data_IF_406138108017
#
_entry.id   IF_406138108017
#
_cell.length_a   1.000
_cell.length_b   1.000
_cell.length_c   1.000
_cell.angle_alpha   90.00
_cell.angle_beta   90.00
_cell.angle_gamma   90.00
#
_symmetry.space_group_name_H-M   'P 1'
#
loop_
_entity.id
_entity.type
_entity.pdbx_description
1 polymer ?
#
# COMPACT_ATOMS: atom_id res chain seq x y z
N UNK A 1 -1.66 -8.24 -6.27
CA UNK A 1 -0.79 -8.33 -7.08
C UNK A 1 0.28 -7.93 -7.65
N UNK A 2 1.74 -8.78 -7.65
CA UNK A 2 2.58 -7.96 -8.09
C UNK A 2 3.15 -7.90 -9.32
N UNK A 3 3.92 -7.16 -10.13
CA UNK A 3 4.47 -6.86 -11.00
C UNK A 3 5.74 -6.98 -11.17
N UNK A 4 6.64 -7.44 -12.40
CA UNK A 4 7.96 -7.49 -12.20
C UNK A 4 8.76 -6.37 -13.79
N UNK A 5 9.18 -5.12 -13.45
CA UNK A 5 9.67 -5.02 -15.17
C UNK A 5 10.98 -5.00 -14.98
N UNK A 6 11.74 -6.24 -16.04
CA UNK A 6 13.33 -6.24 -16.50
C UNK A 6 13.38 -5.29 -17.51
N UNK A 7 14.22 -4.84 -17.57
CA UNK A 7 14.74 -4.21 -18.87
C UNK A 7 15.21 -5.05 -19.42
N UNK A 8 16.40 -5.87 -19.04
CA UNK A 8 16.90 -6.94 -20.35
C UNK A 8 16.31 -8.11 -19.70
N UNK A 9 15.69 -8.64 -20.80
CA UNK A 9 14.87 -10.49 -20.30
C UNK A 9 16.13 -11.41 -20.35
N UNK A 10 17.37 -10.97 -20.76
CA UNK A 10 18.12 -12.06 -21.02
C UNK A 10 18.58 -12.41 -19.53
N UNK A 11 18.33 -11.89 -18.53
CA UNK A 11 18.88 -11.73 -17.19
C UNK A 11 17.93 -12.69 -16.57
N UNK A 12 16.43 -12.67 -16.52
CA UNK A 12 15.58 -12.87 -16.16
C UNK A 12 15.84 -14.70 -16.72
N UNK A 13 15.92 -15.43 -17.97
CA UNK A 13 16.47 -16.29 -18.40
C UNK A 13 17.49 -16.71 -17.75
N UNK A 14 18.74 -15.92 -17.45
CA UNK A 14 19.89 -16.48 -16.94
C UNK A 14 19.80 -16.66 -15.31
N UNK A 15 19.09 -16.40 -14.69
CA UNK A 15 18.36 -16.48 -13.35
C UNK A 15 17.28 -17.42 -12.91
N UNK A 16 16.68 -18.20 -14.47
CA UNK A 16 15.50 -18.66 -13.53
C UNK A 16 15.17 -19.64 -15.07
N UNK A 17 15.89 -19.56 -16.26
CA UNK A 17 15.83 -20.29 -17.16
C UNK A 17 16.57 -21.61 -17.00
N UNK A 18 15.91 -22.69 -16.39
CA UNK A 18 16.31 -24.31 -15.86
C UNK A 18 15.15 -25.00 -17.12
N UNK A 19 15.79 -25.75 -18.33
CA UNK A 19 15.40 -26.46 -18.85
C UNK A 19 15.48 -27.89 -18.40
N UNK A 20 14.53 -28.59 -18.07
CA UNK A 20 14.68 -29.96 -17.80
C UNK A 20 14.31 -30.61 -18.62
N UNK A 21 15.05 -32.36 -18.63
CA UNK A 21 15.50 -33.07 -19.40
C UNK A 21 13.86 -33.36 -20.30
N UNK A 22 13.01 -33.82 -19.76
CA UNK A 22 11.62 -34.17 -20.63
C UNK A 22 10.81 -32.94 -20.93
N UNK A 23 11.89 -31.95 -21.11
CA UNK A 23 10.72 -30.83 -22.03
C UNK A 23 11.70 -30.59 -23.32
N UNK A 24 12.92 -30.72 -23.22
CA UNK A 24 13.91 -30.43 -23.83
C UNK A 24 13.44 -30.99 -25.68
N UNK A 25 12.90 -32.18 -26.62
CA UNK A 25 11.98 -32.39 -27.25
C UNK A 25 11.20 -31.71 -28.13
N UNK A 26 10.00 -30.97 -26.96
CA UNK A 26 9.03 -30.08 -27.60
C UNK A 26 9.42 -28.60 -27.44
N UNK A 27 10.79 -28.52 -26.60
CA UNK A 27 10.98 -27.19 -26.36
C UNK A 27 11.58 -26.66 -28.05
N UNK A 28 12.65 -27.70 -28.37
CA UNK A 28 13.33 -27.44 -29.74
C UNK A 28 12.70 -27.18 -30.95
N UNK A 29 10.96 -27.78 -31.11
CA UNK A 29 10.12 -27.50 -31.97
C UNK A 29 9.51 -26.45 -31.83
N UNK A 30 9.20 -25.66 -30.60
CA UNK A 30 8.45 -24.35 -30.09
C UNK A 30 9.19 -23.44 -30.29
N UNK A 31 10.39 -23.09 -30.78
CA UNK A 31 11.52 -21.94 -30.73
C UNK A 31 10.68 -20.59 -30.78
N UNK A 32 9.38 -20.56 -31.65
CA UNK A 32 9.11 -19.21 -32.11
C UNK A 32 7.73 -18.82 -30.46
N UNK A 33 7.69 -19.46 -29.85
CA UNK A 33 6.78 -19.46 -28.57
C UNK A 33 7.11 -18.96 -27.54
N UNK A 34 6.55 -17.90 -26.72
CA UNK A 34 7.19 -17.35 -26.04
C UNK A 34 7.06 -18.14 -24.61
N UNK A 35 8.20 -18.41 -24.09
CA UNK A 35 8.50 -19.81 -23.04
C UNK A 35 8.22 -18.79 -21.34
N UNK A 36 7.07 -18.46 -21.00
CA UNK A 36 7.09 -17.58 -19.39
C UNK A 36 7.80 -18.36 -18.14
N UNK A 37 7.82 -19.74 -18.31
CA UNK A 37 8.71 -20.28 -17.15
C UNK A 37 10.07 -20.19 -17.69
N UNK A 38 10.68 -19.73 -18.29
CA UNK A 38 12.05 -19.52 -18.02
C UNK A 38 12.48 -17.88 -17.50
N UNK A 39 11.40 -17.52 -17.02
CA UNK A 39 11.30 -15.79 -16.97
C UNK A 39 11.03 -16.13 -15.41
N UNK A 40 10.82 -16.97 -14.55
CA UNK A 40 10.34 -17.17 -12.97
C UNK A 40 10.48 -18.48 -12.76
N UNK A 41 10.24 -18.28 -11.29
CA UNK A 41 10.37 -19.59 -10.74
C UNK A 41 9.49 -20.85 -10.67
N UNK A 42 8.17 -20.09 -11.44
CA UNK A 42 6.90 -20.92 -11.56
C UNK A 42 6.98 -21.51 -12.75
N UNK A 43 6.79 -22.78 -12.79
CA UNK A 43 7.02 -23.74 -13.96
C UNK A 43 4.82 -23.75 -14.53
N UNK A 44 4.46 -23.68 -14.05
CA UNK A 44 2.64 -23.95 -14.09
C UNK A 44 2.16 -22.52 -13.09
N UNK A 45 1.53 -21.21 -13.14
CA UNK A 45 1.26 -20.48 -12.34
C UNK A 45 0.08 -20.11 -13.11
N UNK A 46 -0.79 -19.57 -12.00
CA UNK A 46 -2.41 -19.22 -12.26
C UNK A 46 -2.41 -17.46 -13.23
N UNK A 47 -3.09 -17.66 -14.32
CA UNK A 47 -3.09 -16.48 -14.98
C UNK A 47 -3.34 -15.18 -14.56
N UNK A 48 -2.61 -14.78 -13.39
CA UNK A 48 -2.96 -13.42 -12.40
C UNK A 48 -3.10 -12.11 -13.55
N UNK A 49 -2.18 -12.38 -14.84
CA UNK A 49 -2.62 -10.98 -15.37
C UNK A 49 -3.82 -10.82 -16.19
N UNK A 50 -4.65 -11.82 -16.37
CA UNK A 50 -5.62 -11.46 -16.74
C UNK A 50 -6.87 -10.60 -16.19
N UNK A 51 -6.97 -10.28 -15.20
CA UNK A 51 -7.23 -9.51 -14.05
C UNK A 51 -7.15 -8.15 -13.99
N UNK A 52 -6.17 -7.62 -14.45
CA UNK A 52 -5.34 -6.56 -14.83
C UNK A 52 -5.35 -6.16 -16.28
N UNK A 53 -5.75 -7.30 -17.13
CA UNK A 53 -5.79 -7.05 -18.60
C UNK A 53 -7.41 -6.96 -18.91
N UNK A 54 -8.29 -7.64 -17.69
CA UNK A 54 -9.59 -6.70 -18.30
C UNK A 54 -10.18 -5.88 -17.36
N UNK A 55 -9.56 -5.52 -16.23
CA UNK A 55 -9.57 -3.91 -15.42
C UNK A 55 -9.36 -2.94 -16.95
N UNK A 56 -8.07 -3.07 -17.30
CA UNK A 56 -7.71 -2.07 -18.31
C UNK A 56 -8.23 -2.36 -19.19
N UNK A 57 -9.26 -3.29 -20.02
CA UNK A 57 -10.21 -3.75 -21.18
C UNK A 57 -11.80 -3.29 -21.06
N UNK A 58 -11.57 -2.96 -19.95
CA UNK A 58 -13.09 -2.50 -18.93
C UNK A 58 -13.12 -0.64 -18.54
N UNK A 59 -12.24 -0.55 -17.78
CA UNK A 59 -11.91 0.95 -17.73
C UNK A 59 -10.92 2.22 -18.67
N UNK A 60 -10.41 1.50 -19.65
CA UNK A 60 -9.17 2.39 -20.32
C UNK A 60 -8.34 3.34 -18.89
N UNK A 61 -6.77 2.96 -19.74
CA UNK A 61 -5.91 3.57 -18.70
C UNK A 61 -5.92 4.86 -18.11
N UNK A 62 -7.05 6.03 -18.83
CA UNK A 62 -7.53 6.88 -18.84
C UNK A 62 -8.03 7.12 -17.16
N UNK A 63 -8.55 6.31 -16.86
CA UNK A 63 -9.78 6.33 -16.08
C UNK A 63 -9.00 5.35 -14.85
N UNK A 64 -8.26 4.22 -15.47
CA UNK A 64 -7.33 4.24 -14.08
C UNK A 64 -6.32 4.86 -13.43
N UNK A 65 -5.94 5.87 -14.54
CA UNK A 65 -5.02 6.96 -14.07
C UNK A 65 -5.70 7.93 -13.23
N UNK A 66 -6.73 8.35 -13.64
CA UNK A 66 -7.85 9.26 -12.90
C UNK A 66 -8.18 8.85 -11.13
N UNK A 67 -8.17 7.77 -10.89
CA UNK A 67 -8.72 6.88 -9.87
C UNK A 67 -7.33 6.81 -8.75
N UNK A 68 -5.66 6.71 -9.58
CA UNK A 68 -5.00 6.79 -8.86
C UNK A 68 -4.27 8.48 -8.28
N UNK A 69 -4.86 9.02 -9.14
CA UNK A 69 -4.60 10.78 -9.12
C UNK A 69 -5.38 11.46 -7.88
N UNK A 70 -7.22 10.44 -8.11
CA UNK A 70 -7.91 10.72 -7.17
C UNK A 70 -7.26 10.10 -5.72
N UNK A 71 -6.80 8.93 -5.57
CA UNK A 71 -6.21 8.54 -4.18
C UNK A 71 -4.71 9.17 -4.22
N UNK A 72 -3.87 9.45 -4.78
CA UNK A 72 -3.04 10.74 -4.45
C UNK A 72 -3.34 12.08 -3.93
N UNK A 73 -4.55 12.79 -4.65
CA UNK A 73 -5.25 14.23 -3.90
C UNK A 73 -5.63 13.74 -2.46
N UNK A 74 -6.60 12.96 -2.45
CA UNK A 74 -6.54 12.26 -0.87
C UNK A 74 -5.49 11.93 -0.02
N UNK A 75 -4.61 11.49 -0.12
CA UNK A 75 -3.40 11.47 0.77
C UNK A 75 -2.59 13.04 0.56
N UNK A 76 -2.45 13.83 -0.34
CA UNK A 76 -2.14 15.28 -0.18
C UNK A 76 -3.19 15.83 0.67
N UNK A 77 -4.29 15.90 0.48
CA UNK A 77 -5.39 16.73 1.21
C UNK A 77 -5.24 16.26 3.10
N UNK A 78 -5.41 15.25 3.49
CA UNK A 78 -4.69 14.46 4.77
C UNK A 78 -3.50 15.06 5.32
N UNK A 79 -2.31 14.98 4.64
CA UNK A 79 -1.03 16.19 4.35
C UNK A 79 -1.31 17.70 4.81
N UNK A 80 -1.66 18.00 3.94
CA UNK A 80 -2.46 19.73 4.40
C UNK A 80 -3.06 19.93 5.47
N UNK A 81 -4.15 18.87 6.29
CA UNK A 81 -4.80 19.12 7.50
C UNK A 81 -3.82 18.79 8.73
N UNK A 82 -3.38 18.37 8.87
CA UNK A 82 -2.06 16.95 9.31
C UNK A 82 -1.09 18.64 10.01
N UNK A 83 -0.57 18.84 8.49
CA UNK A 83 0.53 19.30 8.80
C UNK A 83 0.85 20.63 9.45
N UNK A 84 -0.54 21.31 10.07
CA UNK A 84 -0.57 22.40 10.65
C UNK A 84 -1.33 22.30 12.35
N UNK A 85 -1.09 20.64 12.10
CA UNK A 85 -1.87 19.97 13.58
C UNK A 85 -1.31 20.22 14.33
N UNK A 86 -1.84 20.70 15.93
CA UNK A 86 -0.74 20.96 16.84
C UNK A 86 -0.72 19.56 17.42
N UNK A 87 -1.35 18.83 17.61
CA UNK A 87 -1.19 17.29 18.07
C UNK A 87 -0.88 16.26 17.66
N UNK A 88 -0.76 16.38 15.92
CA UNK A 88 -0.06 15.32 14.76
C UNK A 88 1.25 16.03 14.33
N UNK A 89 1.67 15.21 13.66
CA UNK A 89 3.08 15.31 12.83
C UNK A 89 2.91 14.32 11.86
N UNK A 90 3.40 14.48 10.74
CA UNK A 90 3.57 13.76 9.44
C UNK A 90 5.15 13.72 8.64
N UNK A 91 5.30 12.71 8.27
CA UNK A 91 6.65 11.90 8.19
C UNK A 91 6.94 13.02 6.96
N UNK A 92 6.22 13.23 6.29
CA UNK A 92 6.95 14.09 5.12
C UNK A 92 5.77 14.36 4.03
N UNK A 93 6.10 15.09 2.97
CA UNK A 93 4.91 15.30 2.02
C UNK A 93 4.93 13.72 1.18
N UNK A 94 3.53 13.32 1.13
CA UNK A 94 2.90 11.52 0.27
C UNK A 94 3.82 11.61 -1.23
N UNK A 95 5.15 11.08 -1.68
CA UNK A 95 5.14 10.97 -3.23
C UNK A 95 4.02 10.20 -3.42
N UNK A 96 3.09 9.31 -3.17
CA UNK A 96 2.02 8.65 -3.76
C UNK A 96 0.95 8.99 -3.11
N UNK A 97 0.42 7.83 -2.90
CA UNK A 97 -0.93 7.65 -1.65
C UNK A 97 -1.00 7.55 -0.09
N UNK A 98 0.24 6.82 -0.29
CA UNK A 98 0.91 6.58 1.12
C UNK A 98 1.35 7.56 1.98
N UNK A 99 0.88 8.15 3.39
CA UNK A 99 1.45 8.52 4.20
C UNK A 99 1.42 8.07 5.37
N UNK A 100 1.96 8.59 6.72
CA UNK A 100 2.58 8.53 7.87
C UNK A 100 2.41 9.65 8.80
N UNK A 101 1.52 9.41 9.48
CA UNK A 101 1.31 10.37 10.31
C UNK A 101 1.49 9.46 11.91
N UNK A 102 0.98 10.70 12.94
CA UNK A 102 1.65 9.97 14.13
C UNK A 102 1.10 11.18 15.38
N UNK A 103 0.53 10.47 16.34
CA UNK A 103 -0.13 11.54 17.64
C UNK A 103 1.13 11.96 18.56
N UNK A 104 1.80 13.78 18.85
CA UNK A 104 2.57 13.63 19.55
C UNK A 104 2.19 13.68 21.43
N UNK A 105 1.19 13.14 21.63
CA UNK A 105 0.25 12.86 23.10
C UNK A 105 1.35 12.09 23.99
N UNK A 106 2.01 11.15 23.37
CA UNK A 106 2.63 10.22 24.09
C UNK A 106 4.16 10.62 23.96
N UNK A 107 4.87 11.12 23.31
CA UNK A 107 6.33 11.82 23.23
C UNK A 107 6.74 12.43 24.34
N UNK A 108 8.02 12.00 24.68
CA UNK A 108 8.74 10.93 24.31
C UNK A 108 9.40 9.28 24.02
N UNK A 109 8.06 9.29 25.01
CA UNK A 109 8.41 7.91 25.53
C UNK A 109 7.17 6.67 24.22
N UNK A 110 8.38 6.53 23.64
CA UNK A 110 7.97 5.50 21.92
C UNK A 110 7.29 3.97 22.40
N UNK A 111 7.58 4.14 24.11
CA UNK A 111 6.65 2.54 24.48
C UNK A 111 5.22 3.05 24.66
N UNK A 112 5.13 4.21 25.20
CA UNK A 112 3.76 4.50 25.10
C UNK A 112 2.97 4.92 23.62
N UNK A 113 3.95 5.47 22.74
CA UNK A 113 3.49 5.84 22.04
C UNK A 113 2.90 4.70 20.93
N UNK A 114 3.56 3.24 21.42
CA UNK A 114 3.73 2.32 19.97
C UNK A 114 2.20 1.55 20.90
N UNK A 115 1.98 2.08 21.95
CA UNK A 115 0.70 1.60 22.64
C UNK A 115 -0.47 2.14 22.04
N UNK A 116 -0.21 3.47 22.45
CA UNK A 116 -1.21 4.59 22.05
C UNK A 116 -1.58 4.17 20.78
N UNK A 117 -0.71 4.39 19.76
CA UNK A 117 -1.24 3.91 17.99
C UNK A 117 -2.04 2.66 17.59
N UNK A 118 -1.27 1.64 18.21
CA UNK A 118 -2.11 0.24 18.26
C UNK A 118 -3.57 0.07 19.14
N UNK A 119 -3.50 0.55 20.17
CA UNK A 119 -4.89 0.88 20.68
C UNK A 119 -5.81 1.20 19.27
N UNK A 120 -5.62 2.88 18.97
CA UNK A 120 -6.05 3.25 18.43
C UNK A 120 -6.60 3.01 17.17
N UNK A 121 -5.89 1.96 16.43
CA UNK A 121 -5.40 1.13 14.64
C UNK A 121 -7.04 0.05 15.74
N UNK A 122 -6.69 -0.65 16.53
CA UNK A 122 -7.66 -1.85 16.65
C UNK A 122 -9.46 -1.04 17.38
N UNK A 123 -9.99 -0.09 17.86
CA UNK A 123 -10.92 1.17 18.07
C UNK A 123 -11.48 1.19 16.77
N UNK A 124 -10.18 2.14 15.91
CA UNK A 124 -10.96 2.45 14.78
C UNK A 124 -11.11 1.52 13.73
N UNK A 125 -10.58 0.30 13.54
CA UNK A 125 -10.99 -1.41 13.10
C UNK A 125 -12.15 -1.81 13.36
N UNK A 126 -12.73 -1.70 14.94
CA UNK A 126 -13.77 -1.90 15.24
C UNK A 126 -14.72 -1.71 15.16
N UNK A 127 -14.80 0.52 14.41
CA UNK A 127 -15.75 0.72 14.69
C UNK A 127 -16.32 0.55 13.29
N UNK A 128 -15.70 -0.02 12.48
CA UNK A 128 -15.95 -0.57 11.36
C UNK A 128 -15.87 0.86 9.92
N UNK A 129 -15.27 1.83 10.15
CA UNK A 129 -15.50 2.66 9.44
C UNK A 129 -14.47 3.00 8.24
N UNK A 130 -12.86 2.53 9.21
CA UNK A 130 -11.56 2.52 8.17
C UNK A 130 -10.92 1.72 8.75
N UNK A 131 -10.53 1.47 7.75
CA UNK A 131 -8.66 0.44 8.32
C UNK A 131 -7.54 1.05 7.51
N UNK A 132 -6.44 0.71 8.59
CA UNK A 132 -5.33 1.11 8.19
C UNK A 132 -4.09 0.21 9.51
N UNK A 133 -3.01 0.30 9.40
CA UNK A 133 -1.75 -0.18 10.10
C UNK A 133 -0.99 0.85 10.65
N UNK A 134 -0.23 0.64 11.75
CA UNK A 134 0.88 1.39 12.58
C UNK A 134 2.22 0.44 11.19
N UNK A 135 3.18 1.21 11.51
CA UNK A 135 4.65 1.33 10.64
C UNK A 135 5.36 1.95 11.54
N UNK A 136 6.96 1.25 11.33
CA UNK A 136 7.85 1.99 12.31
C UNK A 136 8.80 2.74 11.22
N UNK A 137 9.17 4.06 11.08
CA UNK A 137 9.95 4.93 10.62
C UNK A 137 11.24 5.76 11.30
N UNK A 138 12.10 5.41 11.42
CA UNK A 138 13.18 6.03 12.25
C UNK A 138 13.17 5.71 14.00
N UNK A 139 12.83 4.96 14.13
CA UNK A 139 12.54 4.18 15.40
C UNK A 139 10.96 4.72 16.62
N UNK A 140 10.69 5.56 15.35
CA UNK A 140 9.24 6.13 15.87
C UNK A 140 7.56 5.22 15.14
N UNK A 141 6.72 5.10 16.17
CA UNK A 141 5.68 4.30 15.28
C UNK A 141 4.66 5.41 14.80
N UNK A 142 3.73 4.81 14.07
CA UNK A 142 3.02 6.01 12.77
C UNK A 142 1.94 5.14 12.32
N UNK A 143 0.52 5.93 12.02
CA UNK A 143 -0.37 5.12 11.74
C UNK A 143 0.34 5.31 9.95
N UNK A 144 0.32 4.29 8.97
CA UNK A 144 0.43 3.68 7.92
C UNK A 144 -0.83 4.24 7.41
N UNK A 145 -1.42 5.09 6.76
CA UNK A 145 -2.81 5.72 5.98
C UNK A 145 -2.37 5.25 4.47
N UNK A 146 -3.33 4.56 3.45
CA UNK A 146 -2.97 4.38 2.29
C UNK A 146 -4.82 4.45 1.43
N UNK A 147 -4.82 5.86 0.91
CA UNK A 147 -6.00 5.69 0.50
C UNK A 147 -6.00 4.89 -1.12
N UNK A 148 -6.37 3.99 -1.09
CA UNK A 148 -6.74 2.97 -2.43
C UNK A 148 -7.68 2.81 -3.60
N UNK A 149 -8.63 2.98 -2.84
CA UNK A 149 -10.27 2.81 -3.13
C UNK A 149 -10.95 4.00 -3.95
N UNK A 150 -10.99 3.59 -5.29
CA UNK A 150 -11.38 4.92 -5.90
C UNK A 150 -12.43 5.36 -5.32
N UNK A 151 -13.29 5.33 -4.32
CA UNK A 151 -14.34 5.70 -4.30
C UNK A 151 -14.47 6.59 -2.63
N UNK A 152 -13.00 6.63 -2.51
CA UNK A 152 -12.50 7.79 -1.17
C UNK A 152 -12.35 9.14 -1.44
N UNK A 153 -13.24 9.43 -0.99
CA UNK A 153 -13.41 11.31 -1.21
C UNK A 153 -12.90 11.98 -0.13
N UNK A 154 -12.65 13.54 -0.49
CA UNK A 154 -11.84 14.00 0.62
C UNK A 154 -12.77 14.33 1.66
N UNK A 155 -14.00 14.52 2.21
CA UNK A 155 -14.73 14.40 3.27
C UNK A 155 -14.15 12.97 4.10
N UNK A 156 -14.26 11.64 3.52
CA UNK A 156 -13.34 10.83 4.79
C UNK A 156 -12.45 10.67 4.73
N UNK A 157 -11.29 11.81 4.17
CA UNK A 157 -10.26 11.98 4.93
C UNK A 157 -10.27 13.26 6.10
N UNK A 158 -11.12 13.84 6.06
CA UNK A 158 -11.70 14.94 7.09
C UNK A 158 -12.40 14.19 8.68
N UNK A 159 -12.70 13.12 7.98
CA UNK A 159 -14.33 12.38 9.18
C UNK A 159 -12.74 11.28 9.87
N UNK A 160 -11.57 10.64 9.16
CA UNK A 160 -10.66 9.90 9.67
C UNK A 160 -9.35 10.88 10.51
N UNK A 161 -9.61 11.98 9.92
CA UNK A 161 -8.84 12.81 10.74
C UNK A 161 -9.48 12.95 12.73
N UNK A 162 -10.69 13.55 12.42
CA UNK A 162 -11.32 13.54 13.52
C UNK A 162 -11.86 12.46 14.15
N UNK A 163 -11.79 11.62 13.61
CA UNK A 163 -12.06 10.09 14.57
C UNK A 163 -10.54 9.62 15.15
N UNK A 164 -9.20 10.23 14.54
CA UNK A 164 -8.00 9.95 15.42
C UNK A 164 -8.09 10.42 16.72
N UNK A 165 -8.09 12.16 16.22
CA UNK A 165 -8.57 12.55 17.22
C UNK A 165 -9.43 12.49 18.77
N UNK A 166 -10.22 12.10 18.73
CA UNK A 166 -11.37 11.58 19.51
C UNK A 166 -10.84 10.07 19.87
N UNK A 167 -10.35 9.48 19.19
CA UNK A 167 -9.42 8.19 19.69
C UNK A 167 -8.40 8.05 20.90
N UNK A 168 -7.26 9.38 19.73
CA UNK A 168 -6.18 9.33 20.93
C UNK A 168 -6.19 9.83 21.91
N UNK A 169 -7.10 10.98 21.99
CA UNK A 169 -7.54 11.60 23.17
C UNK A 169 -8.42 10.69 24.34
N UNK A 170 -9.05 9.28 24.13
CA UNK A 170 -9.87 8.67 24.50
C UNK A 170 -8.66 7.83 25.18
N UNK A 171 -7.40 7.35 23.97
CA UNK A 171 -6.98 6.21 25.08
C UNK A 171 -5.32 6.71 25.73
N UNK A 172 -5.57 8.07 25.42
CA UNK A 172 -4.27 8.87 26.46
C UNK A 172 -5.17 9.19 28.01
N UNK A 173 -6.54 9.58 27.82
CA UNK A 173 -7.32 9.53 29.12
C UNK A 173 -7.19 7.90 29.87
N UNK A 174 -6.99 6.76 29.28
CA UNK A 174 -7.03 5.93 29.87
C UNK A 174 -6.18 5.21 29.77
N UNK A 175 -4.57 5.83 29.52
CA UNK A 175 -3.07 5.40 29.83
C UNK A 175 -2.57 6.00 31.16
N UNK A 176 -3.49 7.26 31.70
CA UNK A 176 -3.02 8.15 32.60
C UNK A 176 -3.69 7.94 33.91
#
# INVERSE_FOLDING_TARGET
>A
MGAVLAKDESRLTASFGLKPSYLTDELDRMDERYQYYVHGFEQSRRFRGLKVWMSFKRYGARRIGEWIDGNVRQARHLYSLVASHPEFEVAGEPPMSAICIRHLGADPDEAQSKRLHAEVVMRVEQSGKFWFSTTELKGKTWFRINPVNFRTQTEHMDQLLGLLEHECASVLHSLG
#
